data_IF_097662698767
#
_entry.id   IF_097662698767
#
_cell.length_a   1.000
_cell.length_b   1.000
_cell.length_c   1.000
_cell.angle_alpha   90.00
_cell.angle_beta   90.00
_cell.angle_gamma   90.00
#
_symmetry.space_group_name_H-M   'P 1'
#
loop_
_entity.id
_entity.type
_entity.pdbx_description
1 polymer ?
#
# COMPACT_ATOMS: atom_id res chain seq x y z
N UNK A 1 12.64 -15.07 28.38
CA UNK A 1 11.40 -14.42 27.92
C UNK A 1 11.47 -15.49 25.94
N UNK A 2 10.37 -15.92 25.87
CA UNK A 2 9.81 -17.02 24.61
C UNK A 2 9.71 -16.11 23.57
N UNK A 3 10.36 -16.38 22.71
CA UNK A 3 10.14 -15.82 21.33
C UNK A 3 8.38 -15.99 21.03
N UNK A 4 7.22 -17.45 21.38
CA UNK A 4 6.13 -17.41 21.43
C UNK A 4 5.28 -16.08 21.82
N UNK A 5 5.90 -15.80 23.49
CA UNK A 5 5.05 -15.15 23.31
C UNK A 5 5.14 -13.78 23.21
N UNK A 6 6.35 -13.21 22.12
CA UNK A 6 6.36 -12.08 21.24
C UNK A 6 5.39 -12.48 20.30
N UNK A 7 5.02 -13.11 19.79
CA UNK A 7 3.96 -13.37 18.43
C UNK A 7 3.06 -13.55 18.50
N UNK A 8 2.59 -14.18 19.94
CA UNK A 8 1.32 -13.69 20.77
C UNK A 8 0.94 -12.11 20.93
N UNK A 9 2.02 -11.96 21.74
CA UNK A 9 1.60 -10.27 21.90
C UNK A 9 1.64 -9.42 20.18
N UNK A 10 2.51 -9.48 19.24
CA UNK A 10 2.29 -8.98 18.37
C UNK A 10 1.08 -9.23 17.65
N UNK A 11 0.32 -10.46 17.22
CA UNK A 11 -0.70 -11.14 16.72
C UNK A 11 -1.91 -10.15 17.45
N UNK A 12 -1.75 -10.08 18.90
CA UNK A 12 -3.06 -9.88 19.51
C UNK A 12 -3.15 -7.79 19.56
N UNK A 13 -1.83 -7.29 19.28
CA UNK A 13 -1.80 -5.81 19.29
C UNK A 13 -2.65 -5.54 17.56
N UNK A 14 -2.36 -6.42 16.97
CA UNK A 14 -2.70 -6.30 15.53
C UNK A 14 -4.41 -6.75 15.62
N UNK A 15 -4.74 -7.89 15.96
CA UNK A 15 -6.09 -8.20 15.90
C UNK A 15 -6.93 -7.06 16.32
N UNK A 16 -6.68 -7.33 17.86
CA UNK A 16 -7.55 -6.82 19.03
C UNK A 16 -8.40 -7.74 19.48
N UNK A 17 -8.31 -9.21 19.23
CA UNK A 17 -9.17 -9.96 19.66
C UNK A 17 -8.52 -11.43 20.19
N UNK A 18 -8.62 -11.85 21.49
CA UNK A 18 -8.17 -12.90 21.94
C UNK A 18 -8.71 -14.22 20.46
N UNK A 19 -9.55 -14.21 20.36
CA UNK A 19 -10.76 -15.60 19.69
C UNK A 19 -10.06 -15.42 18.49
N UNK A 20 -10.11 -14.17 17.68
CA UNK A 20 -9.29 -13.92 16.04
C UNK A 20 -7.57 -14.46 16.42
N UNK A 21 -6.78 -13.42 17.25
CA UNK A 21 -5.63 -14.31 17.39
C UNK A 21 -5.31 -15.81 17.94
N UNK A 22 -6.37 -16.40 18.24
CA UNK A 22 -6.36 -17.64 18.33
C UNK A 22 -6.63 -18.69 17.05
N UNK A 23 -7.51 -17.93 16.20
CA UNK A 23 -7.24 -18.40 15.57
C UNK A 23 -6.52 -18.25 14.27
N UNK A 24 -5.64 -17.22 14.19
CA UNK A 24 -5.05 -16.93 13.03
C UNK A 24 -3.34 -17.70 13.53
N UNK A 25 -3.37 -17.84 14.93
CA UNK A 25 -1.76 -18.71 15.73
C UNK A 25 -2.28 -19.88 15.56
N UNK A 26 -3.52 -20.66 15.18
CA UNK A 26 -3.39 -22.14 15.71
C UNK A 26 -3.85 -22.58 16.88
N UNK A 27 -4.48 -21.44 17.79
CA UNK A 27 -4.13 -21.98 19.37
C UNK A 27 -5.74 -21.72 20.07
N UNK A 28 -5.57 -22.71 21.39
CA UNK A 28 -6.82 -22.17 21.84
C UNK A 28 -6.56 -20.65 22.43
N UNK A 29 -7.58 -19.93 22.68
CA UNK A 29 -7.80 -18.62 23.21
C UNK A 29 -7.57 -18.87 24.26
N UNK A 30 -7.64 -19.77 25.25
CA UNK A 30 -7.38 -19.81 26.65
C UNK A 30 -5.54 -19.59 26.53
N UNK A 31 -4.90 -20.57 25.70
CA UNK A 31 -3.84 -20.24 25.46
C UNK A 31 -2.70 -18.91 25.24
N UNK A 32 -3.84 -18.56 24.14
CA UNK A 32 -3.33 -16.83 24.12
C UNK A 32 -3.37 -16.60 24.79
N UNK A 33 -4.51 -15.78 26.26
CA UNK A 33 -4.38 -15.34 27.15
C UNK A 33 -3.78 -16.04 28.51
N UNK A 34 -3.21 -16.92 28.38
CA UNK A 34 -1.75 -17.40 29.11
C UNK A 34 -0.59 -16.60 28.77
N UNK A 35 -0.59 -17.00 27.59
CA UNK A 35 0.66 -16.46 26.61
C UNK A 35 1.18 -14.85 27.16
N UNK A 36 -0.14 -14.31 26.69
CA UNK A 36 -0.46 -12.60 27.04
C UNK A 36 0.19 -12.25 28.56
N UNK A 37 -0.79 -13.12 29.28
CA UNK A 37 -0.10 -12.70 30.81
C UNK A 37 1.16 -13.53 31.62
N UNK A 38 1.33 -14.40 30.28
CA UNK A 38 2.75 -14.77 30.78
C UNK A 38 4.21 -13.72 30.80
N UNK A 39 3.86 -13.21 29.84
CA UNK A 39 4.63 -12.02 28.91
C UNK A 39 4.48 -10.71 29.78
N UNK A 40 3.63 -10.43 30.15
CA UNK A 40 2.85 -8.66 31.10
C UNK A 40 3.68 -9.35 32.39
N UNK A 41 3.94 -10.57 32.97
CA UNK A 41 4.33 -10.98 34.29
C UNK A 41 5.93 -11.00 34.15
N UNK A 42 6.45 -11.16 32.93
CA UNK A 42 7.98 -11.32 32.70
C UNK A 42 8.91 -9.94 32.73
N UNK A 43 7.72 -9.43 32.16
CA UNK A 43 8.08 -7.52 31.57
C UNK A 43 7.55 -7.04 32.69
N UNK A 44 6.78 -7.34 33.49
CA UNK A 44 6.66 -6.54 35.22
C UNK A 44 5.36 -5.13 34.90
N UNK A 45 4.82 -5.32 33.41
CA UNK A 45 4.05 -4.19 33.31
C UNK A 45 2.37 -4.70 32.75
N UNK A 46 1.72 -4.33 32.25
CA UNK A 46 0.43 -4.44 31.35
C UNK A 46 0.70 -4.47 29.99
N UNK A 47 0.59 -4.91 29.10
CA UNK A 47 0.60 -4.76 27.64
C UNK A 47 -0.93 -4.60 27.16
N UNK A 48 -1.97 -5.01 27.96
CA UNK A 48 -3.29 -4.86 27.24
C UNK A 48 -4.07 -4.69 28.17
N UNK A 49 -4.75 -3.78 27.87
CA UNK A 49 -6.46 -3.38 28.70
C UNK A 49 -7.23 -3.83 28.12
N UNK A 50 -8.32 -4.91 28.65
CA UNK A 50 -9.60 -5.65 28.41
C UNK A 50 -10.53 -4.94 28.15
N UNK A 51 -11.00 -4.43 27.31
CA UNK A 51 -12.75 -3.81 27.09
C UNK A 51 -13.08 -4.94 26.87
N UNK A 52 -14.82 -4.65 26.68
CA UNK A 52 -15.63 -5.69 26.51
C UNK A 52 -15.97 -5.51 25.01
N UNK A 53 -15.26 -4.37 24.21
CA UNK A 53 -14.70 -4.86 22.54
C UNK A 53 -13.83 -5.43 22.28
N UNK A 54 -13.12 -6.15 23.11
CA UNK A 54 -11.58 -6.59 22.52
C UNK A 54 -10.31 -6.22 23.54
N UNK A 55 -9.05 -6.44 22.85
CA UNK A 55 -7.97 -6.10 23.59
C UNK A 55 -7.28 -4.92 22.98
N UNK A 56 -7.13 -3.78 23.81
CA UNK A 56 -6.80 -2.52 23.53
C UNK A 56 -4.71 -2.45 23.77
N UNK A 57 -4.19 -2.35 22.98
CA UNK A 57 -2.38 -1.79 23.67
C UNK A 57 -2.38 -1.04 24.86
N UNK A 58 -1.98 -0.86 26.02
CA UNK A 58 -1.27 -0.06 26.64
C UNK A 58 -0.32 1.36 26.36
N UNK A 59 -0.04 2.28 26.62
CA UNK A 59 0.79 2.89 26.33
C UNK A 59 2.46 2.35 26.78
N UNK A 60 2.54 1.32 27.29
CA UNK A 60 3.43 0.52 27.63
C UNK A 60 3.57 -0.67 26.44
N UNK A 61 2.40 -1.47 26.15
CA UNK A 61 1.82 -2.05 24.59
C UNK A 61 2.72 -1.47 23.72
N UNK A 62 1.80 -0.15 23.09
CA UNK A 62 2.14 0.23 21.78
C UNK A 62 4.05 0.24 22.00
N UNK A 63 4.46 1.10 23.02
CA UNK A 63 5.68 1.24 23.23
C UNK A 63 6.90 -0.16 22.73
N UNK A 64 6.58 -1.18 23.48
CA UNK A 64 7.32 -2.48 23.60
C UNK A 64 7.32 -3.10 22.32
N UNK A 65 6.01 -3.14 21.27
CA UNK A 65 5.75 -3.44 20.52
C UNK A 65 6.59 -3.74 19.32
N UNK A 66 7.28 -2.58 19.08
CA UNK A 66 8.42 -2.24 18.61
C UNK A 66 9.36 -3.29 18.82
N UNK A 67 9.97 -3.04 20.02
CA UNK A 67 10.88 -4.07 20.65
C UNK A 67 10.89 -5.79 19.83
N UNK A 68 9.89 -5.89 20.31
CA UNK A 68 9.04 -7.13 20.17
C UNK A 68 9.55 -7.66 18.88
N UNK A 69 9.04 -6.34 17.68
CA UNK A 69 9.45 -7.02 16.35
C UNK A 69 10.81 -6.96 15.95
N UNK A 70 11.15 -6.16 16.29
CA UNK A 70 12.77 -6.09 16.22
C UNK A 70 13.47 -7.45 17.06
N UNK A 71 12.95 -8.46 17.66
CA UNK A 71 13.64 -9.57 18.30
C UNK A 71 12.80 -10.51 17.48
N UNK A 72 11.68 -10.22 16.74
CA UNK A 72 11.30 -11.60 16.29
C UNK A 72 11.90 -11.55 14.83
N UNK A 73 12.17 -10.11 14.02
CA UNK A 73 12.84 -10.50 13.22
C UNK A 73 14.35 -10.87 13.27
N UNK A 74 14.84 -10.80 14.14
CA UNK A 74 16.68 -10.61 14.60
C UNK A 74 16.56 -12.92 14.86
N UNK A 75 15.21 -12.84 15.41
CA UNK A 75 15.01 -14.30 15.14
C UNK A 75 14.65 -15.07 13.72
N UNK A 76 13.76 -14.94 12.90
CA UNK A 76 13.69 -14.85 11.30
C UNK A 76 15.15 -15.01 10.90
N UNK A 77 16.21 -13.68 10.85
CA UNK A 77 17.41 -13.66 10.34
C UNK A 77 18.12 -14.83 10.98
N UNK A 78 18.33 -15.28 12.02
CA UNK A 78 18.88 -16.43 12.43
C UNK A 78 18.66 -17.63 12.09
N UNK A 79 17.49 -17.76 12.06
CA UNK A 79 17.00 -18.85 10.82
C UNK A 79 17.11 -18.80 9.68
N UNK A 80 17.22 -17.87 9.05
CA UNK A 80 17.53 -17.68 7.59
C UNK A 80 18.70 -17.66 7.14
N UNK A 81 19.96 -17.28 8.27
CA UNK A 81 21.11 -17.25 7.58
C UNK A 81 21.87 -18.61 8.33
N UNK A 82 20.90 -19.70 9.24
CA UNK A 82 21.19 -21.36 9.57
C UNK A 82 20.96 -21.86 8.28
N UNK A 83 19.78 -21.40 7.77
CA UNK A 83 19.26 -22.17 6.45
C UNK A 83 20.36 -21.85 5.44
N UNK A 84 21.21 -20.73 5.43
CA UNK A 84 21.68 -20.54 4.04
C UNK A 84 23.08 -21.56 4.62
N UNK A 85 23.81 -21.59 5.39
CA UNK A 85 24.55 -22.02 6.10
C UNK A 85 24.40 -23.84 6.01
N UNK A 86 23.23 -24.35 5.90
CA UNK A 86 22.91 -25.63 5.71
C UNK A 86 22.88 -25.98 4.57
N UNK A 87 23.08 -25.17 3.32
CA UNK A 87 23.24 -25.33 2.32
C UNK A 87 21.89 -25.63 1.35
N UNK A 88 20.93 -25.71 1.43
CA UNK A 88 19.43 -24.99 1.18
C UNK A 88 19.69 -24.47 0.50
N UNK A 89 20.03 -24.21 -1.22
CA UNK A 89 19.66 -23.85 -2.16
C UNK A 89 18.26 -23.48 -2.27
N UNK A 90 17.20 -23.86 -1.32
CA UNK A 90 15.63 -23.54 -1.61
C UNK A 90 15.33 -22.27 -2.05
N UNK A 91 13.94 -22.44 -3.44
CA UNK A 91 13.47 -21.05 -3.87
C UNK A 91 13.24 -20.74 -2.43
N UNK A 92 13.16 -19.18 -2.40
CA UNK A 92 12.42 -18.25 -1.62
C UNK A 92 11.05 -18.76 -1.64
N UNK A 93 10.51 -18.85 -0.26
CA UNK A 93 9.64 -19.23 0.25
C UNK A 93 8.88 -18.26 1.60
N UNK A 94 7.57 -18.60 1.15
CA UNK A 94 6.69 -17.97 2.92
C UNK A 94 5.68 -16.62 1.81
N UNK A 95 5.43 -16.18 3.62
CA UNK A 95 4.14 -14.56 3.38
C UNK A 95 5.05 -13.63 2.85
N UNK A 96 4.29 -12.82 2.02
CA UNK A 96 4.81 -11.37 2.03
C UNK A 96 3.77 -10.62 1.43
N UNK A 97 3.47 -9.58 2.49
CA UNK A 97 2.55 -8.70 2.83
C UNK A 97 2.84 -7.41 1.86
N UNK A 98 2.25 -7.04 0.55
CA UNK A 98 3.03 -5.88 -0.33
C UNK A 98 1.90 -4.69 -0.01
N UNK A 99 1.46 -3.46 0.11
CA UNK A 99 0.56 -2.67 -0.30
C UNK A 99 1.14 -1.74 -1.31
N UNK A 100 -0.42 -1.44 -2.22
CA UNK A 100 0.04 -0.95 -3.02
C UNK A 100 -1.35 -0.13 -3.20
N UNK A 101 -1.47 1.44 -3.86
CA UNK A 101 -2.67 2.31 -4.46
C UNK A 101 -3.30 1.15 -5.61
N UNK A 102 -4.96 1.28 -5.23
CA UNK A 102 -5.67 0.98 -6.34
C UNK A 102 -5.17 0.46 -8.08
N UNK A 103 -4.56 1.70 -8.48
CA UNK A 103 -4.28 1.88 -9.85
C UNK A 103 -2.83 0.84 -10.23
N UNK A 104 -2.03 0.62 -9.12
CA UNK A 104 -1.20 -0.34 -9.26
C UNK A 104 -1.64 -1.39 -9.44
N UNK A 105 -2.46 -1.93 -8.25
CA UNK A 105 -3.15 -3.39 -7.98
C UNK A 105 -3.95 -3.11 -9.47
N UNK A 106 -4.61 -2.73 -10.09
CA UNK A 106 -5.48 -2.68 -11.17
C UNK A 106 -4.57 -3.05 -12.44
N UNK A 107 -3.87 -2.44 -12.79
CA UNK A 107 -2.88 -2.32 -14.08
C UNK A 107 -1.33 -2.71 -14.22
N UNK A 108 -0.44 -2.36 -13.02
CA UNK A 108 0.85 -2.95 -13.25
C UNK A 108 1.48 -4.87 -12.48
N UNK A 109 0.46 -4.89 -11.21
CA UNK A 109 0.67 -5.84 -10.34
C UNK A 109 0.24 -7.29 -11.30
N UNK A 110 -0.79 -6.97 -11.80
CA UNK A 110 -1.67 -8.56 -12.27
C UNK A 110 0.09 -9.11 -12.91
N UNK A 111 0.34 -8.45 -13.81
CA UNK A 111 1.91 -9.50 -14.55
C UNK A 111 3.00 -9.76 -13.42
N UNK A 112 2.99 -8.79 -12.67
CA UNK A 112 4.33 -9.45 -11.24
C UNK A 112 3.74 -10.22 -10.57
N UNK A 113 2.35 -10.98 -10.20
CA UNK A 113 2.10 -11.69 -9.50
C UNK A 113 2.11 -13.06 -10.65
N UNK A 114 2.08 -13.03 -11.85
CA UNK A 114 1.89 -13.75 -12.46
C UNK A 114 2.93 -14.39 -12.93
N UNK A 115 4.60 -13.59 -12.81
CA UNK A 115 5.96 -14.14 -13.05
C UNK A 115 6.08 -14.64 -11.74
N UNK A 116 5.71 -14.01 -10.13
CA UNK A 116 5.94 -14.72 -9.11
C UNK A 116 5.51 -16.28 -8.98
N UNK A 117 4.34 -16.81 -9.58
CA UNK A 117 3.83 -17.86 -9.22
C UNK A 117 4.57 -18.19 -10.09
N UNK A 118 4.98 -18.16 -11.24
CA UNK A 118 6.12 -19.37 -12.17
C UNK A 118 7.26 -19.14 -11.57
N UNK A 119 7.91 -17.84 -11.45
CA UNK A 119 9.40 -18.06 -10.86
C UNK A 119 9.26 -18.94 -9.55
N UNK A 120 8.62 -18.26 -8.63
CA UNK A 120 8.85 -18.39 -6.77
C UNK A 120 7.37 -19.16 -6.41
N UNK A 121 6.90 -20.48 -6.94
CA UNK A 121 5.75 -21.24 -6.64
C UNK A 121 5.66 -21.32 -5.12
N UNK A 122 6.10 -20.98 -4.50
CA UNK A 122 6.59 -20.97 -2.69
C UNK A 122 6.37 -19.64 -2.04
N UNK A 123 6.10 -18.73 -2.24
CA UNK A 123 5.96 -17.47 -2.49
C UNK A 123 4.41 -17.37 -2.31
N UNK A 124 3.83 -17.33 -1.20
CA UNK A 124 2.26 -16.13 -0.93
C UNK A 124 2.32 -14.80 -0.99
N UNK A 125 2.03 -14.06 -2.10
CA UNK A 125 1.94 -12.80 -1.96
C UNK A 125 0.36 -11.98 -1.83
N UNK A 126 0.13 -11.71 -0.18
CA UNK A 126 -0.74 -11.22 0.10
C UNK A 126 -1.22 -9.58 -0.54
N UNK A 127 -1.40 -9.16 -1.34
CA UNK A 127 -2.24 -7.99 -1.80
C UNK A 127 -2.91 -6.75 -1.13
N UNK A 128 -2.46 -6.12 -0.68
CA UNK A 128 -3.18 -4.86 0.09
C UNK A 128 -3.30 -3.65 -0.70
N UNK A 129 -4.30 -3.40 -0.82
CA UNK A 129 -4.73 -2.25 -2.02
C UNK A 129 -5.31 -0.69 -0.64
N UNK A 130 -4.14 0.00 -0.97
CA UNK A 130 -3.96 1.28 0.51
C UNK A 130 -3.26 2.34 -0.23
N UNK A 131 -3.86 3.48 0.45
CA UNK A 131 -3.03 4.48 0.19
C UNK A 131 -2.00 4.97 0.55
N UNK A 132 -1.30 5.99 0.62
CA UNK A 132 0.29 6.08 1.00
C UNK A 132 0.42 6.11 2.17
N UNK A 133 -0.51 6.86 2.71
CA UNK A 133 -0.59 7.24 4.16
C UNK A 133 -0.77 6.28 5.08
N UNK A 134 -1.66 5.13 4.81
CA UNK A 134 -1.95 3.67 5.49
C UNK A 134 -0.71 2.41 5.13
N UNK A 135 -0.08 2.79 3.64
CA UNK A 135 1.15 1.90 3.27
C UNK A 135 2.20 2.13 4.59
N UNK A 136 2.66 3.77 4.39
CA UNK A 136 3.56 3.86 5.15
C UNK A 136 3.18 3.65 6.87
N UNK A 137 1.88 3.53 7.56
CA UNK A 137 1.76 3.38 8.28
C UNK A 137 1.74 1.45 8.93
N UNK A 138 1.35 0.94 7.33
CA UNK A 138 1.45 -0.78 7.56
C UNK A 138 2.68 -0.58 7.47
N UNK A 139 3.60 -0.57 6.94
CA UNK A 139 5.59 -0.66 7.35
C UNK A 139 5.74 -0.48 8.51
N UNK A 140 5.65 0.30 9.32
CA UNK A 140 6.10 0.78 10.63
C UNK A 140 5.42 -0.36 11.22
N UNK A 141 4.01 -0.25 11.24
CA UNK A 141 3.62 -1.43 12.16
C UNK A 141 3.85 -2.68 12.04
N UNK A 142 4.63 -3.18 10.65
CA UNK A 142 5.02 -4.49 10.44
C UNK A 142 4.04 -4.89 9.90
N UNK A 143 3.34 -4.88 9.48
CA UNK A 143 1.45 -5.21 8.64
C UNK A 143 1.93 -5.60 7.22
N UNK A 144 3.05 -4.42 6.91
CA UNK A 144 3.49 -4.19 5.23
C UNK A 144 4.68 -4.94 5.13
N UNK A 145 5.61 -5.76 4.40
CA UNK A 145 6.59 -6.25 4.35
C UNK A 145 6.94 -4.96 3.25
N UNK A 146 6.21 -4.83 2.22
CA UNK A 146 6.94 -3.43 0.90
C UNK A 146 5.95 -2.77 0.78
N UNK A 147 5.69 -1.72 0.11
CA UNK A 147 4.98 -0.85 -0.24
C UNK A 147 5.45 -0.50 -1.71
N UNK A 148 4.46 -0.38 -2.54
CA UNK A 148 4.52 0.98 -4.08
C UNK A 148 3.34 1.93 -3.51
N UNK A 149 4.27 2.90 -3.67
CA UNK A 149 3.77 4.65 -3.54
C UNK A 149 3.75 5.42 -4.84
N UNK A 150 2.83 5.70 -4.78
CA UNK A 150 3.11 6.72 -6.11
C UNK A 150 2.84 8.13 -5.39
N UNK A 151 3.97 8.57 -5.22
CA UNK A 151 5.10 9.75 -4.56
C UNK A 151 6.31 10.25 -5.45
N UNK A 152 6.30 11.41 -5.08
CA UNK A 152 7.13 12.26 -5.97
C UNK A 152 8.37 12.24 -4.61
N UNK A 153 8.28 12.13 -3.31
CA UNK A 153 9.21 11.77 -2.53
C UNK A 153 8.32 10.64 -1.34
N UNK A 154 9.18 10.59 -0.94
CA UNK A 154 9.42 9.79 0.45
C UNK A 154 9.84 10.28 1.13
N UNK A 155 9.35 10.69 1.91
CA UNK A 155 11.03 11.93 3.11
C UNK A 155 10.43 11.31 4.67
N UNK A 156 10.84 9.54 4.95
CA UNK A 156 10.60 9.08 6.20
C UNK A 156 11.75 8.63 6.59
N UNK A 157 12.31 9.31 7.25
CA UNK A 157 13.49 8.98 7.75
C UNK A 157 13.74 7.35 8.19
N UNK A 158 12.95 6.55 8.86
CA UNK A 158 12.70 5.15 9.37
C UNK A 158 12.48 4.13 8.19
N UNK A 159 11.82 4.86 6.55
CA UNK A 159 11.66 4.03 5.69
C UNK A 159 12.55 4.06 5.15
N UNK A 160 12.97 3.15 3.80
CA UNK A 160 14.00 3.32 2.63
C UNK A 160 13.33 3.17 1.20
N UNK A 161 13.09 4.08 0.66
CA UNK A 161 12.62 4.33 -0.94
C UNK A 161 13.56 4.28 -1.97
N UNK A 162 12.93 3.67 -3.01
CA UNK A 162 13.62 3.84 -3.97
C UNK A 162 12.43 3.91 -5.13
N UNK A 163 13.03 4.91 -6.72
CA UNK A 163 11.77 4.74 -7.26
C UNK A 163 11.91 3.71 -8.66
N UNK A 164 11.04 2.57 -8.81
CA UNK A 164 10.85 2.01 -10.19
C UNK A 164 11.04 2.22 -11.29
N UNK A 165 9.50 3.09 -11.20
CA UNK A 165 8.84 3.43 -12.48
C UNK A 165 8.36 4.88 -12.63
N UNK A 166 7.96 5.39 -13.38
CA UNK A 166 7.13 6.42 -13.71
C UNK A 166 5.75 6.83 -14.02
N UNK A 167 4.63 7.18 -13.55
CA UNK A 167 3.63 6.67 -13.96
C UNK A 167 2.91 7.87 -14.41
N UNK A 168 2.71 7.87 -16.01
CA UNK A 168 2.13 9.41 -16.72
C UNK A 168 0.76 9.14 -16.75
N UNK A 169 0.52 10.57 -16.07
CA UNK A 169 -1.22 10.72 -15.45
C UNK A 169 -1.80 11.41 -16.80
N UNK A 170 -3.51 11.59 -17.17
CA UNK A 170 -3.83 11.76 -17.87
C UNK A 170 -5.05 12.56 -17.36
N UNK A 171 -6.23 13.49 -17.78
CA UNK A 171 -6.91 14.27 -17.40
C UNK A 171 -7.86 13.24 -18.29
N UNK A 172 -9.37 13.12 -18.54
CA UNK A 172 -10.15 12.06 -18.53
C UNK A 172 -11.74 12.45 -18.56
N UNK A 173 -12.44 12.92 -19.79
CA UNK A 173 -13.56 13.20 -19.50
C UNK A 173 -14.26 12.04 -20.70
N UNK A 174 -15.82 11.99 -20.25
CA UNK A 174 -16.45 11.52 -21.45
C UNK A 174 -16.40 11.88 -23.27
N UNK A 175 -16.38 10.99 -24.06
CA UNK A 175 -16.55 11.43 -25.35
C UNK A 175 -17.77 12.46 -25.87
N UNK A 176 -16.89 13.35 -26.09
CA UNK A 176 -18.43 14.64 -26.81
C UNK A 176 -18.23 15.64 -25.38
N UNK A 177 -17.52 15.29 -24.02
CA UNK A 177 -17.31 16.33 -23.50
C UNK A 177 -16.59 17.88 -24.02
N UNK A 178 -17.14 18.99 -23.58
CA UNK A 178 -16.49 20.13 -24.26
C UNK A 178 -15.16 20.54 -24.38
N UNK A 179 -14.59 19.49 -23.36
CA UNK A 179 -12.97 19.70 -23.46
C UNK A 179 -12.72 18.77 -23.76
N UNK A 180 -13.16 17.37 -24.07
CA UNK A 180 -12.38 16.23 -25.12
C UNK A 180 -11.96 16.60 -25.91
N UNK A 181 -10.66 15.96 -26.01
CA UNK A 181 -9.70 15.74 -27.31
C UNK A 181 -9.59 17.05 -27.80
N UNK A 182 -9.07 18.33 -26.68
CA UNK A 182 -8.86 19.92 -26.65
C UNK A 182 -7.86 19.99 -25.89
N UNK A 183 -7.05 21.22 -26.37
CA UNK A 183 -6.13 21.30 -25.48
C UNK A 183 -6.87 23.00 -24.78
N UNK A 184 -6.92 22.76 -22.90
CA UNK A 184 -7.69 23.56 -22.16
C UNK A 184 -6.42 24.03 -20.90
N UNK A 185 -6.73 24.96 -20.64
CA UNK A 185 -6.34 25.87 -19.33
C UNK A 185 -6.83 25.59 -18.32
N UNK A 186 -5.97 26.36 -16.96
CA UNK A 186 -6.35 26.18 -15.58
C UNK A 186 -7.43 26.60 -15.42
N UNK A 187 -7.94 27.98 -15.98
CA UNK A 187 -9.58 28.62 -15.50
C UNK A 187 -10.57 28.04 -16.66
N UNK A 188 -10.37 26.81 -17.71
CA UNK A 188 -11.46 26.34 -17.85
C UNK A 188 -11.83 24.83 -17.76
N UNK A 189 -10.40 24.37 -16.94
CA UNK A 189 -10.35 23.09 -15.96
C UNK A 189 -10.84 23.45 -14.59
N UNK A 190 -10.75 24.60 -14.02
CA UNK A 190 -11.37 25.37 -12.76
C UNK A 190 -12.45 24.94 -12.69
N UNK A 191 -13.48 25.58 -13.84
CA UNK A 191 -15.12 25.17 -14.02
C UNK A 191 -15.55 24.10 -13.89
N UNK A 192 -15.05 23.20 -14.55
CA UNK A 192 -15.40 21.43 -14.19
C UNK A 192 -15.84 20.94 -12.98
N UNK A 193 -16.79 19.67 -12.57
CA UNK A 193 -16.90 19.23 -12.07
C UNK A 193 -15.82 17.78 -11.71
N UNK A 194 -14.91 17.66 -10.70
CA UNK A 194 -13.83 16.60 -10.93
C UNK A 194 -14.09 15.54 -9.74
N UNK A 195 -13.88 14.17 -10.52
CA UNK A 195 -14.22 13.00 -9.66
C UNK A 195 -12.68 12.91 -9.31
N UNK A 196 -12.01 12.78 -8.17
CA UNK A 196 -11.19 12.85 -7.67
C UNK A 196 -11.01 11.34 -6.56
N UNK A 197 -9.65 10.68 -5.95
CA UNK A 197 -9.23 10.06 -5.57
C UNK A 197 -9.43 10.56 -3.84
N UNK A 198 -9.53 9.10 -3.22
CA UNK A 198 -9.51 10.03 -1.90
C UNK A 198 -8.72 10.59 -0.97
N UNK A 199 -8.27 11.23 0.23
CA UNK A 199 -7.42 11.68 0.64
C UNK A 199 -6.05 11.14 0.73
N UNK A 200 -5.20 11.43 0.72
CA UNK A 200 -3.57 10.66 0.95
C UNK A 200 -3.17 10.21 -0.51
N UNK A 201 -4.26 10.49 -1.98
CA UNK A 201 -3.40 10.46 -2.96
C UNK A 201 -2.54 11.62 -3.55
N UNK A 202 -1.39 11.42 -3.85
CA UNK A 202 -0.37 12.90 -4.02
C UNK A 202 -0.64 13.08 -5.42
N UNK A 203 -1.14 12.92 -6.29
CA UNK A 203 -1.39 13.30 -7.42
C UNK A 203 -2.68 14.16 -7.95
N UNK A 204 -4.07 13.03 -6.76
CA UNK A 204 -5.08 13.86 -6.42
C UNK A 204 -5.36 14.88 -6.17
N UNK A 205 -4.65 15.00 -4.77
CA UNK A 205 -4.53 15.91 -3.64
C UNK A 205 -3.85 17.09 -4.33
N UNK A 206 -2.33 17.12 -5.31
CA UNK A 206 -1.86 17.83 -5.60
C UNK A 206 -3.06 18.70 -7.07
N UNK A 207 -3.62 18.37 -7.85
CA UNK A 207 -4.28 18.15 -8.41
C UNK A 207 -5.74 19.56 -7.81
N UNK A 208 -6.43 18.89 -6.57
CA UNK A 208 -7.31 19.70 -5.77
C UNK A 208 -6.62 20.81 -5.14
N UNK A 209 -5.60 20.69 -4.89
CA UNK A 209 -5.04 22.29 -4.19
C UNK A 209 -4.41 22.92 -5.32
N UNK A 210 -3.87 22.44 -6.62
CA UNK A 210 -4.25 23.81 -7.67
C UNK A 210 -5.64 23.90 -7.90
N UNK A 211 -6.25 23.35 -8.25
CA UNK A 211 -7.34 23.82 -8.57
C UNK A 211 -8.71 24.90 -7.80
N UNK A 212 -8.06 24.21 -6.11
CA UNK A 212 -9.01 25.57 -5.27
C UNK A 212 -8.04 26.26 -5.31
N UNK A 213 -6.65 26.99 -5.81
CA UNK A 213 -5.96 27.91 -5.70
C UNK A 213 -6.45 28.94 -6.66
N UNK A 214 -7.01 28.51 -8.09
CA UNK A 214 -7.66 29.25 -8.92
C UNK A 214 -8.73 30.10 -8.81
N UNK A 215 -8.29 32.04 -8.81
CA UNK A 215 -9.18 32.89 -8.90
C UNK A 215 -10.65 32.39 -9.15
N UNK A 216 -11.98 32.10 -8.58
CA UNK A 216 -12.86 31.91 -8.92
C UNK A 216 -13.97 31.33 -7.74
N UNK A 217 -15.54 30.69 -8.44
CA UNK A 217 -16.04 29.73 -7.32
C UNK A 217 -15.36 28.62 -7.34
N UNK A 218 -15.01 28.22 -6.17
CA UNK A 218 -14.83 26.78 -5.82
C UNK A 218 -15.10 25.65 -6.72
N UNK A 219 -14.30 25.08 -7.32
CA UNK A 219 -14.81 23.39 -8.07
C UNK A 219 -15.28 22.54 -7.95
N UNK A 220 -16.18 21.57 -8.33
CA UNK A 220 -17.36 21.09 -7.45
C UNK A 220 -16.43 19.31 -7.67
N UNK A 221 -16.18 18.85 -6.16
CA UNK A 221 -15.04 17.89 -5.92
C UNK A 221 -16.23 16.85 -5.39
N UNK A 222 -16.12 15.74 -5.97
CA UNK A 222 -16.44 14.05 -5.58
C UNK A 222 -15.12 13.57 -5.34
N UNK A 223 -14.74 13.03 -4.07
CA UNK A 223 -14.25 12.10 -3.76
C UNK A 223 -14.53 10.46 -3.92
N UNK A 224 -13.32 9.65 -3.99
CA UNK A 224 -14.10 8.18 -4.20
C UNK A 224 -12.96 7.67 -4.20
N UNK A 225 -13.10 5.94 -3.43
CA UNK A 225 -12.34 4.97 -2.86
C UNK A 225 -11.97 3.97 -4.44
N UNK A 226 -12.49 4.45 -5.13
CA UNK A 226 -12.32 3.22 -6.06
C UNK A 226 -12.72 4.03 -7.45
N UNK A 227 -10.97 3.89 -8.58
CA UNK A 227 -11.33 4.51 -9.71
C UNK A 227 -12.29 3.30 -10.94
N UNK A 228 -13.01 2.52 -10.21
CA UNK A 228 -13.98 2.16 -11.35
C UNK A 228 -15.14 2.94 -11.32
N UNK A 229 -15.33 3.43 -10.22
CA UNK A 229 -16.51 4.25 -9.71
C UNK A 229 -16.20 5.59 -10.45
N UNK A 230 -15.02 6.28 -10.56
CA UNK A 230 -14.76 7.04 -10.95
C UNK A 230 -14.64 7.07 -12.29
N UNK A 231 -14.30 6.06 -13.00
CA UNK A 231 -13.85 6.30 -14.25
C UNK A 231 -15.35 6.01 -15.12
N UNK A 232 -16.64 4.98 -14.42
CA UNK A 232 -17.97 5.60 -14.16
C UNK A 232 -18.46 6.56 -14.59
N UNK A 233 -18.74 7.01 -13.52
CA UNK A 233 -19.19 8.79 -13.36
C UNK A 233 -18.47 9.50 -14.40
N UNK A 234 -17.03 9.65 -14.81
CA UNK A 234 -16.65 10.40 -16.10
C UNK A 234 -17.36 10.21 -16.77
N UNK A 235 -17.62 8.63 -17.31
CA UNK A 235 -17.61 7.92 -19.00
C UNK A 235 -19.55 8.59 -19.16
N UNK A 236 -20.29 8.67 -18.11
CA UNK A 236 -21.59 9.32 -17.81
C UNK A 236 -21.75 10.52 -18.18
N UNK A 237 -20.49 11.35 -18.79
CA UNK A 237 -20.75 12.78 -18.60
C UNK A 237 -20.75 13.37 -17.49
N UNK A 238 -20.55 13.15 -16.22
CA UNK A 238 -20.65 14.02 -14.85
C UNK A 238 -19.87 15.21 -14.72
N UNK A 239 -18.70 14.39 -15.21
CA UNK A 239 -17.62 15.46 -15.09
C UNK A 239 -16.19 14.91 -15.16
N UNK A 240 -14.90 15.87 -15.19
CA UNK A 240 -13.54 14.78 -15.17
C UNK A 240 -12.77 13.81 -14.17
N UNK A 241 -11.67 13.25 -14.86
CA UNK A 241 -10.89 13.07 -13.38
C UNK A 241 -9.28 12.88 -13.94
N UNK A 242 -9.01 12.77 -13.35
CA UNK A 242 -7.13 12.33 -13.18
C UNK A 242 -6.70 11.24 -12.69
N UNK A 243 -6.27 10.02 -13.86
CA UNK A 243 -6.06 9.28 -13.80
C UNK A 243 -4.72 8.58 -14.37
N UNK A 244 -3.84 7.79 -13.80
CA UNK A 244 -2.71 7.42 -14.29
C UNK A 244 -3.34 5.76 -15.81
N UNK A 245 -2.26 6.61 -17.01
CA UNK A 245 -2.58 6.11 -18.18
C UNK A 245 -2.74 5.08 -18.32
N UNK A 246 -2.28 3.88 -17.60
CA UNK A 246 -2.07 2.58 -17.81
C UNK A 246 -3.28 2.00 -16.88
N UNK A 247 -4.53 2.81 -16.19
CA UNK A 247 -5.62 2.24 -15.56
C UNK A 247 -6.51 2.62 -16.80
N UNK A 248 -6.25 3.49 -17.77
CA UNK A 248 -7.68 3.43 -18.80
C UNK A 248 -6.92 3.18 -20.22
N UNK A 249 -6.06 2.71 -20.34
CA UNK A 249 -5.67 2.07 -21.77
C UNK A 249 -6.43 1.45 -22.34
N UNK A 250 -7.46 0.65 -22.14
CA UNK A 250 -8.69 0.07 -22.80
C UNK A 250 -10.08 0.90 -22.66
N UNK A 251 -10.39 1.57 -22.28
CA UNK A 251 -11.29 2.63 -21.96
C UNK A 251 -10.79 3.58 -23.22
N UNK A 252 -9.79 4.19 -23.15
CA UNK A 252 -9.22 5.09 -24.05
C UNK A 252 -9.56 4.53 -25.71
N UNK A 253 -9.01 3.43 -26.05
CA UNK A 253 -8.80 2.09 -27.21
C UNK A 253 -10.82 2.24 -27.75
N UNK A 254 -11.26 1.73 -27.08
CA UNK A 254 -13.04 1.68 -26.94
C UNK A 254 -13.72 2.50 -27.00
N UNK A 255 -13.24 3.92 -26.84
CA UNK A 255 -13.68 5.23 -26.79
C UNK A 255 -14.75 5.66 -25.58
N UNK A 256 -14.57 4.89 -25.06
CA UNK A 256 -15.37 4.95 -23.58
C UNK A 256 -15.12 6.34 -22.61
N UNK A 257 -14.11 6.65 -22.89
CA UNK A 257 -13.61 7.63 -22.43
C UNK A 257 -12.64 8.31 -23.58
N UNK A 258 -12.51 9.81 -23.08
CA UNK A 258 -11.24 10.94 -23.77
C UNK A 258 -10.71 11.28 -23.18
N UNK A 259 -8.95 11.67 -23.92
CA UNK A 259 -8.45 12.56 -23.16
C UNK A 259 -8.62 14.00 -23.26
N UNK A 260 -8.45 14.73 -22.33
CA UNK A 260 -8.28 16.17 -22.15
C UNK A 260 -6.90 16.36 -22.33
N UNK A 261 -6.11 17.58 -23.17
CA UNK A 261 -5.36 17.72 -22.89
C UNK A 261 -5.12 18.96 -22.19
N UNK A 262 -5.20 18.99 -20.93
CA UNK A 262 -5.11 19.94 -20.02
C UNK A 262 -3.48 19.83 -19.50
N UNK A 263 -2.83 20.91 -19.11
CA UNK A 263 -1.56 21.56 -18.12
C UNK A 263 -0.83 20.86 -18.24
N UNK A 264 0.83 20.59 -17.66
CA UNK A 264 1.27 19.36 -17.62
C UNK A 264 1.33 19.22 -16.45
N UNK A 265 1.20 17.81 -15.74
CA UNK A 265 1.52 17.67 -14.83
C UNK A 265 2.55 16.37 -14.93
N UNK A 266 3.55 16.48 -13.62
CA UNK A 266 4.55 15.64 -13.87
C UNK A 266 4.32 14.11 -13.89
N UNK A 267 5.01 13.12 -14.45
CA UNK A 267 4.82 11.86 -14.52
C UNK A 267 4.87 11.65 -12.38
N UNK A 268 4.55 11.10 -11.76
CA UNK A 268 4.52 10.59 -10.65
C UNK A 268 4.98 9.16 -10.74
N UNK A 269 6.13 9.08 -9.76
CA UNK A 269 7.22 8.42 -9.60
C UNK A 269 6.76 6.93 -8.43
N UNK A 270 7.05 5.39 -8.96
CA UNK A 270 6.52 4.28 -8.24
C UNK A 270 7.16 4.18 -7.51
N UNK A 271 7.47 4.29 -6.31
CA UNK A 271 8.32 4.53 -5.03
C UNK A 271 8.34 2.64 -4.56
N UNK A 272 9.37 2.18 -4.45
CA UNK A 272 9.01 0.48 -3.44
C UNK A 272 9.69 0.96 -2.78
N UNK A 273 8.94 1.01 -1.61
CA UNK A 273 9.35 1.53 -0.24
C UNK A 273 9.64 0.12 1.31
N UNK A 274 10.09 0.15 1.78
CA UNK A 274 10.24 -0.97 2.83
C UNK A 274 10.89 -0.04 4.45
N UNK A 275 10.41 -0.70 5.46
CA UNK A 275 11.14 -0.21 6.58
C UNK A 275 12.80 -0.46 7.03
N UNK A 276 13.23 0.47 6.72
CA UNK A 276 15.02 0.64 7.47
C UNK A 276 15.56 -0.42 7.67
N UNK A 277 14.90 -0.48 9.26
CA UNK A 277 15.15 -1.19 10.40
C UNK A 277 14.77 -2.53 10.37
N UNK A 278 13.49 -2.81 9.82
CA UNK A 278 13.11 -4.21 9.65
C UNK A 278 13.58 -5.34 8.75
N UNK A 279 13.94 -6.40 9.04
CA UNK A 279 14.79 -7.14 7.89
C UNK A 279 13.88 -7.84 6.90
N UNK A 280 14.57 -7.89 5.70
CA UNK A 280 13.74 -8.38 4.46
C UNK A 280 14.04 -9.64 4.40
N UNK A 281 12.78 -10.08 4.40
CA UNK A 281 13.05 -12.01 4.07
C UNK A 281 13.36 -12.10 2.75
N UNK A 282 14.24 -13.30 2.48
CA UNK A 282 14.79 -13.68 1.04
C UNK A 282 12.96 -13.42 0.23
N UNK A 283 12.20 -14.25 0.41
CA UNK A 283 11.08 -14.19 -0.18
C UNK A 283 10.42 -12.70 -0.34
N UNK A 284 10.60 -11.54 0.50
CA UNK A 284 10.29 -10.00 0.31
C UNK A 284 11.30 -9.36 -0.52
N UNK A 285 12.46 -9.82 -0.69
CA UNK A 285 13.87 -9.36 -1.77
C UNK A 285 13.61 -10.14 -2.78
N UNK A 286 12.68 -11.83 -3.03
CA UNK A 286 12.12 -11.84 -4.68
C UNK A 286 11.44 -11.21 -5.02
N UNK A 287 10.66 -10.82 -4.28
CA UNK A 287 9.45 -10.09 -4.60
C UNK A 287 9.80 -8.45 -5.37
N UNK A 288 10.66 -8.21 -4.44
CA UNK A 288 10.95 -6.60 -4.50
C UNK A 288 12.02 -6.33 -5.85
N UNK A 289 12.78 -7.95 -6.46
CA UNK A 289 13.68 -7.70 -7.24
C UNK A 289 12.39 -7.99 -8.76
N UNK A 290 11.79 -8.87 -8.94
CA UNK A 290 10.53 -8.91 -9.70
C UNK A 290 9.68 -7.76 -9.70
N UNK A 291 9.49 -7.14 -8.81
CA UNK A 291 9.12 -5.83 -8.60
C UNK A 291 9.79 -4.97 -9.76
N UNK A 292 10.73 -4.67 -9.74
CA UNK A 292 12.18 -4.03 -10.02
C UNK A 292 12.91 -4.41 -11.54
N UNK A 293 12.47 -5.84 -11.70
CA UNK A 293 12.34 -5.80 -13.43
C UNK A 293 11.71 -5.91 -14.08
N UNK A 294 10.00 -6.05 -13.93
CA UNK A 294 8.64 -5.97 -14.28
C UNK A 294 7.88 -4.19 -14.40
N UNK A 295 8.25 -3.87 -13.36
CA UNK A 295 7.83 -2.26 -12.94
C UNK A 295 8.46 -0.75 -14.18
N UNK A 296 9.76 -1.40 -14.16
CA UNK A 296 10.32 -0.09 -15.13
C UNK A 296 9.45 0.83 -16.57
N UNK A 297 9.02 1.47 -16.54
CA UNK A 297 8.30 2.05 -17.40
C UNK A 297 8.85 1.42 -18.95
N UNK A 298 7.82 1.07 -19.74
CA UNK A 298 8.03 0.52 -21.10
C UNK A 298 8.78 2.38 -21.40
N UNK A 299 9.90 2.85 -21.58
CA UNK A 299 10.09 4.05 -22.56
C UNK A 299 9.76 4.17 -23.94
N UNK A 300 8.75 5.29 -23.86
CA UNK A 300 8.07 5.77 -25.11
C UNK A 300 7.96 4.83 -26.21
#
# INVERSE_FOLDING_TARGET
>A
MDTRLLRTFAALARTGSFTATAAELHLAQSTVTVQVRTLERELGTRLFDRLPTGAVPTSAGRRLLTDAEDVLDAEARLRAAAAGVAGAHGTPEGQVALGAGESLCASRLPRVIASLARSHPGIELNLHPVGSAAAVEGLRAGRLDLALLLEQRVDHADLSARPLAREPLVYLAAPGHPCADRTVGWAELGRQSFFVHEEGCSYSDHLVRTLRALPGPPPRLTRFGSIEAARSCVAAGLGLTLLPRATVVRQLAEGTLAEVHGPEIPPVPVQLTHARRRWTSPAAQAVATELARLLPADTP
#
